data_IF_024596763341
#
_entry.id   IF_024596763341
#
_cell.length_a   1.000
_cell.length_b   1.000
_cell.length_c   1.000
_cell.angle_alpha   90.00
_cell.angle_beta   90.00
_cell.angle_gamma   90.00
#
_symmetry.space_group_name_H-M   'P 1'
#
loop_
_entity.id
_entity.type
_entity.pdbx_description
1 polymer ?
#
# COMPACT_ATOMS: atom_id res chain seq x y z
N UNK A 1 7.57 27.34 8.17
CA UNK A 1 7.35 26.68 6.48
C UNK A 1 7.35 25.09 6.92
N UNK A 2 7.27 23.83 6.74
CA UNK A 2 7.51 22.72 6.83
C UNK A 2 7.00 21.60 5.43
N UNK A 3 7.46 20.66 5.57
CA UNK A 3 7.43 19.75 4.62
C UNK A 3 6.73 18.11 5.13
N UNK A 4 5.90 17.37 4.86
CA UNK A 4 5.61 16.21 5.30
C UNK A 4 5.75 15.08 4.35
N UNK A 5 6.26 14.02 5.72
CA UNK A 5 6.49 12.75 4.52
C UNK A 5 4.99 11.61 5.06
N UNK A 6 4.56 11.04 4.54
CA UNK A 6 4.16 9.96 4.91
C UNK A 6 4.23 8.78 3.96
N UNK A 7 4.30 7.67 4.60
CA UNK A 7 4.66 6.64 4.70
C UNK A 7 3.27 5.03 4.93
N UNK A 8 2.50 4.31 4.13
CA UNK A 8 1.34 3.57 4.34
C UNK A 8 1.88 2.33 3.54
N UNK A 9 2.72 1.71 5.11
CA UNK A 9 3.15 0.60 4.93
C UNK A 9 1.99 -0.74 5.23
N UNK A 10 2.34 -2.01 5.04
CA UNK A 10 1.22 -3.37 5.06
C UNK A 10 0.93 -3.60 6.71
N UNK A 11 1.81 -2.89 7.58
CA UNK A 11 1.45 -2.92 9.17
C UNK A 11 1.09 -1.69 9.91
N UNK A 12 0.90 -0.60 9.43
CA UNK A 12 0.62 0.39 9.79
C UNK A 12 1.14 1.98 8.70
N UNK A 13 0.74 3.33 9.04
CA UNK A 13 1.10 4.43 8.41
C UNK A 13 2.35 5.08 9.68
N UNK A 14 2.63 6.36 8.65
CA UNK A 14 3.35 6.89 9.79
C UNK A 14 3.88 7.89 8.69
N UNK A 15 3.50 9.55 9.58
CA UNK A 15 3.98 10.58 9.17
C UNK A 15 4.85 11.86 10.11
N UNK A 16 6.01 11.89 9.06
CA UNK A 16 6.97 12.74 9.76
C UNK A 16 6.57 14.23 8.86
N UNK A 17 6.67 15.19 10.00
CA UNK A 17 6.70 17.01 9.27
C UNK A 17 8.46 17.36 9.36
N UNK A 18 8.70 18.00 8.51
CA UNK A 18 10.26 18.78 8.97
C UNK A 18 10.03 20.09 8.46
N UNK A 19 11.36 20.77 9.26
CA UNK A 19 11.35 22.08 9.41
C UNK A 19 12.34 22.36 8.00
N UNK A 20 12.64 23.58 7.44
CA UNK A 20 13.62 23.85 6.60
C UNK A 20 14.87 23.58 7.06
N UNK A 21 15.32 23.20 8.08
CA UNK A 21 17.28 22.79 8.69
C UNK A 21 16.73 21.20 8.56
N UNK A 22 15.45 20.67 8.33
CA UNK A 22 15.90 19.17 8.06
C UNK A 22 15.42 18.25 9.73
N UNK A 23 14.91 19.29 10.72
CA UNK A 23 14.40 18.30 12.15
C UNK A 23 13.57 17.94 12.05
N UNK A 24 13.18 16.96 12.35
CA UNK A 24 11.60 16.66 12.62
C UNK A 24 10.66 17.37 13.68
N UNK A 25 9.60 18.14 13.25
CA UNK A 25 9.13 19.15 14.22
C UNK A 25 7.55 18.43 14.92
N UNK A 26 7.36 17.10 14.31
CA UNK A 26 6.26 16.82 14.03
C UNK A 26 5.96 15.33 13.59
N UNK A 27 5.28 14.59 14.44
CA UNK A 27 5.52 12.78 14.47
C UNK A 27 3.84 12.13 14.77
N UNK A 28 3.53 11.28 13.55
CA UNK A 28 2.29 10.60 14.14
C UNK A 28 2.43 9.21 13.44
N UNK A 29 1.74 8.18 13.75
CA UNK A 29 1.78 6.76 13.57
C UNK A 29 0.75 6.58 14.05
N UNK A 30 -0.01 5.42 13.38
CA UNK A 30 -1.30 4.05 13.38
C UNK A 30 -0.92 2.84 12.88
N UNK A 31 -0.92 1.99 13.87
CA UNK A 31 -0.83 0.57 13.52
C UNK A 31 -2.46 0.12 13.15
N UNK A 32 -2.38 -0.34 12.32
CA UNK A 32 -3.51 -1.57 11.36
C UNK A 32 -2.90 -2.69 11.48
N UNK A 33 -4.12 -4.11 11.06
CA UNK A 33 -3.16 -5.55 10.79
C UNK A 33 -3.76 -6.16 9.81
N UNK A 34 -2.74 -6.42 9.27
CA UNK A 34 -3.64 -7.87 7.86
C UNK A 34 -4.97 -8.63 9.10
N UNK A 35 -5.63 -8.48 8.01
CA UNK A 35 -6.67 -9.76 7.58
C UNK A 35 -6.40 -11.05 7.04
N UNK A 36 -7.29 -11.77 6.77
CA UNK A 36 -6.86 -13.33 6.44
C UNK A 36 -6.97 -14.02 6.81
N UNK A 37 -7.27 -15.42 6.58
CA UNK A 37 -7.17 -17.01 7.04
C UNK A 37 -6.55 -17.79 6.16
N UNK A 38 -6.03 -19.16 6.14
CA UNK A 38 -5.54 -19.82 5.70
C UNK A 38 -4.48 -20.32 4.14
N UNK A 39 -3.76 -18.65 4.63
CA UNK A 39 -2.54 -18.29 3.66
C UNK A 39 -3.10 -17.30 2.92
N UNK A 40 -4.32 -16.41 3.06
CA UNK A 40 -4.33 -15.41 2.37
C UNK A 40 -3.96 -14.39 3.79
N UNK A 41 -3.29 -12.87 2.26
CA UNK A 41 -2.97 -11.57 3.34
C UNK A 41 -3.79 -10.94 2.66
N UNK A 42 -4.63 -10.31 3.76
CA UNK A 42 -5.26 -8.73 3.24
C UNK A 42 -5.24 -8.01 3.91
N UNK A 43 -5.47 -6.37 3.88
CA UNK A 43 -5.62 -5.15 4.12
C UNK A 43 -7.16 -4.97 3.85
N UNK A 44 -7.60 -4.38 4.82
CA UNK A 44 -8.93 -3.71 5.36
C UNK A 44 -9.18 -2.25 4.53
N UNK A 45 -9.39 -2.04 3.33
CA UNK A 45 -8.34 -0.22 2.73
C UNK A 45 -9.14 0.49 3.46
N UNK A 46 -10.36 0.30 4.06
CA UNK A 46 -11.05 1.48 5.10
C UNK A 46 -10.18 1.47 6.17
N UNK A 47 -10.09 0.85 6.56
CA UNK A 47 -9.14 0.50 8.16
C UNK A 47 -7.97 1.69 7.66
N UNK A 48 -7.25 1.40 6.84
CA UNK A 48 -5.85 2.11 6.23
C UNK A 48 -6.57 3.30 6.02
N UNK A 49 -7.31 3.78 5.28
CA UNK A 49 -8.14 5.17 5.12
C UNK A 49 -7.74 5.65 5.95
N UNK A 50 -8.86 5.84 7.05
CA UNK A 50 -9.14 6.15 8.54
C UNK A 50 -8.10 6.46 9.21
N UNK A 51 -6.92 5.54 9.44
CA UNK A 51 -6.23 5.73 10.05
C UNK A 51 -4.90 6.92 9.31
N UNK A 52 -4.78 6.98 8.06
CA UNK A 52 -3.96 7.75 6.97
C UNK A 52 -5.07 8.98 7.17
N UNK A 53 -6.16 9.27 7.16
CA UNK A 53 -7.04 10.70 7.75
C UNK A 53 -6.63 11.26 9.16
N UNK A 54 -6.61 10.11 9.97
CA UNK A 54 -6.37 10.41 11.41
C UNK A 54 -4.90 11.25 11.73
N UNK A 55 -4.27 10.56 11.20
CA UNK A 55 -2.62 11.36 11.23
C UNK A 55 -2.26 12.48 10.60
N UNK A 56 -3.30 12.27 9.78
CA UNK A 56 -2.80 14.03 8.60
C UNK A 56 -3.84 15.29 9.67
N UNK A 57 -5.00 14.35 9.93
CA UNK A 57 -5.91 15.42 10.93
C UNK A 57 -4.85 15.61 11.69
N UNK A 58 -4.14 15.11 13.04
CA UNK A 58 -3.42 15.46 13.88
C UNK A 58 -2.32 16.17 13.43
N UNK A 59 -1.65 16.17 12.55
CA UNK A 59 -0.63 16.93 11.51
C UNK A 59 -1.25 18.59 11.20
N UNK A 60 -2.31 18.81 11.15
CA UNK A 60 -2.88 19.47 10.91
C UNK A 60 -3.13 20.60 12.07
N UNK A 61 -3.66 19.55 12.90
CA UNK A 61 -4.19 20.20 14.30
C UNK A 61 -2.77 21.45 15.22
N UNK A 62 -1.48 19.82 15.73
CA UNK A 62 -0.68 20.24 15.98
C UNK A 62 0.77 19.88 15.47
N UNK A 63 0.91 20.04 14.46
CA UNK A 63 2.62 20.68 13.71
C UNK A 63 2.14 22.12 14.34
N UNK A 64 3.98 22.86 14.90
CA UNK A 64 3.76 24.16 15.04
C UNK A 64 3.71 24.88 14.17
N UNK A 65 4.18 24.77 12.78
CA UNK A 65 4.16 25.24 11.51
C UNK A 65 3.13 24.47 10.61
N UNK A 66 3.12 25.37 9.67
CA UNK A 66 2.23 25.26 8.55
C UNK A 66 2.90 24.07 7.35
N UNK A 67 2.05 23.77 7.06
CA UNK A 67 2.84 22.33 6.45
C UNK A 67 2.50 22.76 4.73
N UNK A 68 3.50 22.85 3.87
CA UNK A 68 3.31 23.54 2.09
C UNK A 68 3.03 22.04 1.74
N UNK A 69 3.66 20.97 1.36
CA UNK A 69 3.43 20.26 1.04
C UNK A 69 3.64 18.56 1.93
N UNK A 70 3.06 17.75 0.94
CA UNK A 70 2.89 16.46 1.28
C UNK A 70 3.02 15.06 0.54
N UNK A 71 4.65 14.69 0.77
CA UNK A 71 5.00 13.29 -0.29
C UNK A 71 4.30 12.33 0.21
N UNK A 72 4.06 11.28 -0.46
CA UNK A 72 3.39 10.09 0.27
C UNK A 72 4.28 8.53 -0.72
N UNK A 73 4.74 7.87 0.10
CA UNK A 73 4.98 6.58 0.02
C UNK A 73 4.08 5.66 0.42
N UNK A 74 3.61 4.46 -0.32
CA UNK A 74 2.49 3.64 0.22
C UNK A 74 3.05 2.52 -0.87
N UNK A 75 2.19 1.14 -0.50
CA UNK A 75 2.37 -0.30 -1.06
C UNK A 75 2.13 -0.67 -2.59
N UNK A 76 3.19 -0.69 -3.48
CA UNK A 76 3.54 -0.71 -4.55
C UNK A 76 3.18 -1.59 -5.27
N UNK A 77 2.44 -2.99 -4.93
CA UNK A 77 1.60 -3.97 -5.15
C UNK A 77 0.50 -3.96 -4.38
N UNK A 78 -0.59 -3.59 -4.16
CA UNK A 78 -1.57 -3.88 -3.52
C UNK A 78 -2.69 -2.52 -4.44
N UNK A 79 -3.94 -3.34 -4.44
CA UNK A 79 -4.43 -3.02 -5.38
C UNK A 79 -5.88 -2.81 -4.43
N UNK A 80 -7.14 -1.34 -4.62
CA UNK A 80 -8.57 -1.94 -4.09
C UNK A 80 -8.96 -1.74 -5.17
N UNK A 81 -9.92 -2.52 -5.26
CA UNK A 81 -11.02 -2.52 -6.65
C UNK A 81 -11.66 -1.68 -5.75
N UNK A 82 -12.42 -0.64 -6.79
CA UNK A 82 -13.72 -0.01 -6.93
C UNK A 82 -14.58 -0.10 -7.37
N UNK A 83 -16.57 0.17 -7.38
CA UNK A 83 -17.37 0.01 -8.12
C UNK A 83 -17.56 1.23 -8.64
N UNK A 84 -18.45 1.75 -9.74
CA UNK A 84 -18.96 3.25 -10.13
C UNK A 84 -19.12 3.96 -9.41
N UNK A 85 -19.90 3.23 -8.14
CA UNK A 85 -19.87 4.69 -7.01
C UNK A 85 -18.33 5.06 -5.86
N UNK A 86 -17.63 4.45 -6.23
CA UNK A 86 -16.67 4.04 -5.51
C UNK A 86 -16.44 3.58 -4.45
N UNK A 87 -17.55 2.38 -4.35
CA UNK A 87 -17.39 1.50 -2.76
C UNK A 87 -16.63 0.65 -3.32
N UNK A 88 -15.87 -0.16 -2.38
CA UNK A 88 -14.60 -1.02 -2.18
C UNK A 88 -15.06 -2.09 -2.15
N UNK A 89 -15.06 -2.88 -3.31
CA UNK A 89 -15.44 -4.28 -3.44
C UNK A 89 -14.99 -5.10 -2.49
N UNK A 90 -13.92 -5.12 -2.26
CA UNK A 90 -12.96 -6.16 -1.74
C UNK A 90 -11.84 -5.86 -0.72
N UNK A 91 -11.37 -6.36 -0.17
CA UNK A 91 -9.95 -6.44 0.63
C UNK A 91 -8.91 -6.30 -0.47
N UNK A 92 -7.98 -5.29 0.31
CA UNK A 92 -7.02 -5.30 -0.99
C UNK A 92 -5.46 -6.39 -0.55
N UNK A 93 -5.27 -7.46 -1.24
CA UNK A 93 -3.93 -8.03 -0.98
C UNK A 93 -2.92 -8.12 -1.28
N UNK A 94 -2.40 -8.15 -0.19
CA UNK A 94 -0.92 -8.25 -0.01
C UNK A 94 -0.08 -9.26 -0.19
N UNK A 95 1.40 -8.79 -0.82
CA UNK A 95 2.55 -10.21 -1.37
C UNK A 95 2.46 -10.93 -0.48
N UNK A 96 2.77 -12.40 -0.97
CA UNK A 96 2.65 -13.26 -0.36
C UNK A 96 1.23 -13.97 -0.42
N UNK A 97 0.48 -13.47 -0.47
CA UNK A 97 -1.27 -14.21 -0.72
C UNK A 97 -0.69 -15.23 -1.67
N UNK A 98 -1.51 -16.37 -1.42
CA UNK A 98 -1.83 -17.46 -2.08
C UNK A 98 -2.48 -17.77 -3.12
N UNK A 99 -3.66 -16.82 -3.13
CA UNK A 99 -4.89 -16.49 -4.61
C UNK A 99 -3.54 -16.53 -5.95
N UNK A 100 -4.42 -16.49 -7.05
CA UNK A 100 -3.71 -16.31 -8.62
C UNK A 100 -2.80 -17.06 -8.70
N UNK A 101 -2.08 -18.18 -7.95
CA UNK A 101 -1.42 -19.19 -8.20
C UNK A 101 -1.57 -19.96 -9.56
N UNK A 102 -3.06 -20.64 -9.72
CA UNK A 102 -3.30 -20.99 -11.03
C UNK A 102 -3.40 -20.34 -12.49
N UNK A 103 -4.20 -18.83 -12.46
CA UNK A 103 -3.36 -18.21 -13.29
C UNK A 103 -2.24 -17.58 -13.68
N UNK A 104 -1.36 -17.51 -12.58
CA UNK A 104 0.43 -17.53 -12.83
C UNK A 104 0.86 -18.56 -13.53
N UNK A 105 0.60 -20.11 -13.44
CA UNK A 105 1.01 -20.94 -14.42
C UNK A 105 0.51 -21.20 -15.70
N UNK A 106 -1.06 -20.33 -15.84
CA UNK A 106 -1.74 -20.37 -17.41
C UNK A 106 -0.69 -19.22 -17.88
N UNK A 107 -0.45 -18.21 -17.07
CA UNK A 107 0.22 -17.09 -18.40
C UNK A 107 2.08 -17.79 -18.40
N UNK A 108 2.48 -18.41 -17.68
CA UNK A 108 3.99 -19.20 -17.92
C UNK A 108 3.81 -20.00 -18.98
N UNK A 109 2.84 -20.78 -18.91
CA UNK A 109 2.44 -22.00 -20.17
C UNK A 109 2.31 -20.75 -21.23
N UNK A 110 1.85 -20.03 -21.40
CA UNK A 110 0.98 -18.82 -22.59
C UNK A 110 1.94 -18.53 -23.17
N UNK A 111 2.84 -17.60 -22.50
CA UNK A 111 3.93 -16.63 -22.99
C UNK A 111 5.39 -17.22 -22.30
N UNK A 112 5.34 -17.95 -21.40
CA UNK A 112 6.64 -18.43 -21.49
C UNK A 112 7.64 -17.70 -20.29
N UNK A 113 8.01 -18.98 -18.95
CA UNK A 113 8.37 -17.81 -17.72
C UNK A 113 9.73 -17.10 -18.36
N UNK A 114 10.39 -17.08 -19.39
CA UNK A 114 11.37 -16.21 -19.66
C UNK A 114 11.10 -15.16 -20.19
N UNK A 115 10.47 -15.37 -21.03
CA UNK A 115 9.80 -13.91 -21.88
C UNK A 115 8.92 -13.17 -21.04
N UNK A 116 7.67 -13.44 -20.37
CA UNK A 116 7.78 -12.95 -18.88
C UNK A 116 8.99 -12.17 -17.75
N UNK A 117 9.71 -12.53 -17.84
CA UNK A 117 11.00 -12.04 -16.79
C UNK A 117 11.82 -10.91 -18.05
N UNK A 118 12.14 -11.38 -18.86
CA UNK A 118 12.55 -10.33 -19.98
C UNK A 118 11.79 -9.26 -19.95
N UNK A 119 10.56 -9.20 -19.56
CA UNK A 119 9.23 -7.74 -19.83
C UNK A 119 9.08 -7.25 -18.60
N UNK A 120 9.52 -8.06 -17.43
CA UNK A 120 8.79 -7.68 -16.08
C UNK A 120 10.19 -7.31 -15.07
N UNK A 121 11.47 -8.13 -15.39
CA UNK A 121 12.38 -8.17 -14.33
C UNK A 121 12.33 -8.91 -13.52
N UNK A 122 11.20 -10.00 -13.34
CA UNK A 122 11.07 -10.53 -12.12
C UNK A 122 11.04 -12.20 -12.40
N UNK A 123 12.21 -12.89 -11.37
CA UNK A 123 12.33 -14.33 -12.18
C UNK A 123 11.09 -15.29 -11.43
N UNK A 124 10.83 -14.71 -10.38
CA UNK A 124 9.50 -15.93 -9.55
C UNK A 124 8.24 -14.83 -9.35
N UNK A 125 7.34 -15.28 -10.20
CA UNK A 125 6.29 -14.44 -10.34
C UNK A 125 4.82 -14.58 -9.06
N UNK A 126 5.60 -15.49 -7.77
CA UNK A 126 4.85 -16.26 -6.76
C UNK A 126 4.34 -14.86 -5.91
N UNK A 127 4.71 -13.65 -5.83
CA UNK A 127 4.56 -12.18 -5.30
C UNK A 127 4.48 -11.05 -5.85
N UNK A 128 3.67 -10.84 -7.33
CA UNK A 128 3.26 -9.93 -8.11
C UNK A 128 2.14 -8.89 -7.92
N UNK A 129 1.37 -8.62 -8.68
CA UNK A 129 0.27 -7.50 -9.21
C UNK A 129 -0.54 -8.10 -9.77
N UNK A 130 -0.43 -9.18 -10.28
CA UNK A 130 -0.94 -10.06 -11.33
C UNK A 130 -2.10 -11.19 -10.47
N UNK A 131 -1.17 -11.62 -9.33
CA UNK A 131 -2.17 -12.45 -8.50
C UNK A 131 -3.60 -11.41 -7.74
N UNK A 132 -2.76 -10.26 -7.56
CA UNK A 132 -3.88 -9.51 -7.01
C UNK A 132 -5.56 -8.97 -7.47
N UNK A 133 -4.96 -8.96 -8.86
CA UNK A 133 -5.84 -8.70 -10.18
C UNK A 133 -6.66 -10.27 -10.54
N UNK A 134 -5.96 -10.90 -10.74
CA UNK A 134 -6.86 -12.23 -11.46
C UNK A 134 -6.91 -13.48 -10.34
N UNK A 135 -6.93 -12.65 -8.75
CA UNK A 135 -7.24 -13.85 -7.84
C UNK A 135 -9.05 -13.58 -6.81
#
# INVERSE_FOLDING_TARGET
MAFAGIDIGTSGCKLLVYDLEGHVIFRSSRKYREEGRDGFRELNPEVVLENVKIILSEAGKNCPENIEALAVASLGESVVCLDENNNILANSMLTGDCRGITEIQELIQHFGAQHIFEITGFRQMNYMVFRNICG
#
